data_IF_725433059226
#
_entry.id   IF_725433059226
#
_cell.length_a   1.000
_cell.length_b   1.000
_cell.length_c   1.000
_cell.angle_alpha   90.00
_cell.angle_beta   90.00
_cell.angle_gamma   90.00
#
_symmetry.space_group_name_H-M   'P 1'
#
loop_
_entity.id
_entity.type
_entity.pdbx_description
1 polymer ?
#
# COMPACT_ATOMS: atom_id res chain seq x y z
N UNK A 1 -39.32 35.58 36.24
CA UNK A 1 -40.75 35.69 35.94
C UNK A 1 -41.30 35.75 35.53
N UNK A 2 -42.40 34.82 34.48
CA UNK A 2 -42.73 34.01 34.99
C UNK A 2 -43.14 32.84 34.23
N UNK A 3 -43.06 31.54 34.50
CA UNK A 3 -43.44 30.35 33.75
C UNK A 3 -44.42 30.46 32.56
N UNK A 4 -44.06 29.99 31.52
CA UNK A 4 -45.59 30.10 30.47
C UNK A 4 -45.43 27.76 30.08
N UNK A 5 -46.33 27.06 31.03
CA UNK A 5 -46.08 26.03 30.95
C UNK A 5 -47.22 25.32 29.63
N UNK A 6 -46.64 24.69 29.09
CA UNK A 6 -47.15 24.25 27.45
C UNK A 6 -48.98 23.74 27.74
N UNK A 7 -49.45 24.75 27.20
CA UNK A 7 -50.91 24.50 27.58
C UNK A 7 -51.59 23.20 26.49
N UNK A 8 -51.69 21.90 27.28
CA UNK A 8 -52.17 20.70 26.28
C UNK A 8 -53.32 20.78 26.78
N UNK A 9 -54.15 22.02 25.40
CA UNK A 9 -55.66 21.99 25.49
C UNK A 9 -55.94 22.38 23.83
N UNK A 10 -56.90 21.73 23.32
CA UNK A 10 -57.19 22.28 22.06
C UNK A 10 -56.34 21.67 20.82
N UNK A 11 -56.61 20.64 20.51
CA UNK A 11 -56.82 19.46 19.21
C UNK A 11 -57.92 18.76 18.92
N UNK A 12 -58.93 19.37 18.81
CA UNK A 12 -60.19 18.25 18.61
C UNK A 12 -59.31 17.83 16.65
N UNK A 13 -59.15 16.62 16.85
CA UNK A 13 -59.17 16.36 15.08
C UNK A 13 -59.52 14.47 15.22
N UNK A 14 -60.50 14.96 14.94
CA UNK A 14 -61.41 13.50 14.47
C UNK A 14 -60.34 12.85 13.60
N UNK A 15 -59.54 11.23 13.93
CA UNK A 15 -59.41 11.16 12.83
C UNK A 15 -59.35 8.77 13.86
N UNK A 16 -60.00 8.09 13.03
CA UNK A 16 -59.69 6.93 13.35
C UNK A 16 -59.37 5.81 13.74
N UNK A 17 -59.16 5.20 14.59
CA UNK A 17 -58.92 3.83 14.57
C UNK A 17 -57.64 2.99 14.29
N UNK A 18 -56.26 3.86 14.89
CA UNK A 18 -55.14 3.71 15.03
C UNK A 18 -54.31 3.85 16.15
N UNK A 19 -54.87 4.21 16.84
CA UNK A 19 -54.15 4.77 17.74
C UNK A 19 -54.11 4.40 19.00
N UNK A 20 -54.72 3.56 19.53
CA UNK A 20 -55.04 2.44 21.07
C UNK A 20 -53.53 2.20 20.97
N UNK A 21 -52.56 1.65 20.29
CA UNK A 21 -51.51 1.55 21.25
C UNK A 21 -50.37 2.31 21.25
N UNK A 22 -50.61 3.94 21.03
CA UNK A 22 -50.17 4.85 21.18
C UNK A 22 -50.39 5.78 22.29
N UNK A 23 -51.50 5.62 22.74
CA UNK A 23 -51.60 6.55 24.15
C UNK A 23 -51.18 6.36 25.40
N UNK A 24 -50.83 5.29 25.62
CA UNK A 24 -49.50 4.91 26.82
C UNK A 24 -47.94 5.95 26.76
N UNK A 25 -47.38 6.02 25.47
CA UNK A 25 -46.38 7.02 25.24
C UNK A 25 -46.89 8.25 25.54
N UNK A 26 -47.72 8.60 25.02
CA UNK A 26 -47.84 10.02 25.17
C UNK A 26 -48.31 10.63 26.06
N UNK A 27 -49.07 9.59 27.19
CA UNK A 27 -49.13 10.11 28.75
C UNK A 27 -47.75 9.97 29.21
N UNK A 28 -47.16 9.30 29.13
CA UNK A 28 -45.80 9.58 29.49
C UNK A 28 -44.74 10.51 29.31
N UNK A 29 -45.00 11.54 28.55
CA UNK A 29 -44.48 12.56 27.78
C UNK A 29 -45.22 14.11 28.85
N UNK A 30 -46.31 13.96 29.54
CA UNK A 30 -47.01 14.72 30.04
C UNK A 30 -46.70 15.05 31.64
N UNK A 31 -46.06 13.38 32.06
CA UNK A 31 -45.93 13.31 33.62
C UNK A 31 -44.86 13.31 34.15
N UNK A 32 -43.37 13.42 33.26
CA UNK A 32 -41.78 13.68 33.59
C UNK A 32 -42.01 14.89 33.72
N UNK A 33 -42.20 15.26 35.38
CA UNK A 33 -41.64 16.45 36.39
C UNK A 33 -40.18 16.26 36.63
N UNK A 34 -39.20 16.04 35.55
CA UNK A 34 -38.00 15.95 36.48
C UNK A 34 -37.04 17.29 35.70
N UNK A 35 -36.63 18.29 36.82
CA UNK A 35 -35.88 18.86 36.80
C UNK A 35 -34.71 18.86 36.28
N UNK A 36 -34.25 18.72 35.13
CA UNK A 36 -32.77 19.36 34.53
C UNK A 36 -32.96 19.66 33.23
N UNK A 37 -32.75 20.76 32.31
CA UNK A 37 -33.20 20.80 31.24
C UNK A 37 -32.34 20.17 29.54
N UNK A 38 -32.80 19.47 29.37
CA UNK A 38 -33.04 18.71 28.37
C UNK A 38 -34.06 18.28 27.48
N UNK A 39 -35.15 19.20 27.04
CA UNK A 39 -36.39 18.56 26.51
C UNK A 39 -36.20 17.97 25.04
N UNK A 40 -35.98 16.96 25.21
CA UNK A 40 -35.70 16.28 22.76
C UNK A 40 -36.96 17.14 22.57
N UNK A 41 -37.03 18.33 21.70
CA UNK A 41 -37.85 18.83 21.40
C UNK A 41 -38.23 17.77 20.14
N UNK A 42 -39.19 16.91 20.05
CA UNK A 42 -39.70 16.17 18.85
C UNK A 42 -39.97 16.35 18.18
N UNK A 43 -39.43 16.51 17.15
CA UNK A 43 -39.92 16.92 15.15
C UNK A 43 -40.96 16.25 15.18
N UNK A 44 -42.05 16.56 15.10
CA UNK A 44 -43.41 16.17 14.55
C UNK A 44 -43.36 15.52 13.21
N UNK A 45 -42.65 15.83 12.41
CA UNK A 45 -42.00 14.98 10.64
C UNK A 45 -42.06 14.09 11.02
N UNK A 46 -40.77 13.71 12.12
CA UNK A 46 -39.87 12.19 12.50
C UNK A 46 -41.27 11.22 12.71
N UNK A 47 -41.95 11.82 13.32
CA UNK A 47 -42.77 10.67 14.07
C UNK A 47 -43.46 10.03 12.77
N UNK A 48 -43.54 10.68 12.32
CA UNK A 48 -44.81 10.31 10.35
C UNK A 48 -43.58 9.87 9.65
N UNK A 49 -42.40 9.44 9.74
CA UNK A 49 -41.60 9.07 8.39
C UNK A 49 -41.30 7.66 9.08
N UNK A 50 -40.79 6.83 7.89
CA UNK A 50 -40.77 5.56 7.61
C UNK A 50 -39.29 5.03 8.12
N UNK A 51 -38.69 4.02 7.91
CA UNK A 51 -37.22 3.68 8.84
C UNK A 51 -36.53 3.96 7.77
N UNK A 52 -37.17 3.58 6.39
CA UNK A 52 -36.39 3.83 5.31
C UNK A 52 -36.54 5.57 5.13
N UNK A 53 -36.86 6.67 5.08
CA UNK A 53 -37.02 7.88 5.09
C UNK A 53 -36.03 8.45 6.08
N UNK A 54 -35.83 7.66 7.54
CA UNK A 54 -35.29 7.88 7.96
C UNK A 54 -33.51 7.91 8.21
N UNK A 55 -33.37 6.55 7.39
CA UNK A 55 -32.13 6.33 6.90
C UNK A 55 -31.95 7.34 5.86
N UNK A 56 -32.75 7.45 5.04
CA UNK A 56 -32.24 8.42 3.84
C UNK A 56 -31.90 10.02 3.97
N UNK A 57 -32.75 10.43 5.02
CA UNK A 57 -32.55 11.99 5.11
C UNK A 57 -31.25 11.77 6.01
N UNK A 58 -30.40 11.07 6.71
CA UNK A 58 -29.59 11.05 8.10
C UNK A 58 -28.59 10.56 7.61
N UNK A 59 -28.21 9.04 6.81
CA UNK A 59 -27.05 8.84 6.30
C UNK A 59 -26.95 8.95 4.78
N UNK A 60 -28.13 9.49 4.10
CA UNK A 60 -27.96 9.32 2.76
C UNK A 60 -28.09 8.18 1.85
N UNK A 61 -28.41 8.31 0.33
CA UNK A 61 -28.52 7.16 -0.32
C UNK A 61 -27.69 6.12 0.04
N UNK A 62 -28.33 4.52 0.41
CA UNK A 62 -27.93 3.55 0.53
C UNK A 62 -26.59 3.26 -0.39
N UNK A 63 -26.60 3.62 -1.98
CA UNK A 63 -25.90 3.39 -3.00
C UNK A 63 -25.29 4.66 -3.06
N UNK A 64 -23.67 4.81 -3.64
CA UNK A 64 -23.54 5.69 -4.05
C UNK A 64 -23.52 6.41 -5.24
N UNK A 65 -23.81 7.72 -5.80
CA UNK A 65 -24.69 7.57 -6.94
C UNK A 65 -23.28 7.84 -7.53
N UNK A 66 -21.80 7.69 -7.90
CA UNK A 66 -21.15 7.33 -8.64
C UNK A 66 -20.45 6.40 -8.61
N UNK A 67 -21.12 5.12 -8.29
CA UNK A 67 -20.67 3.64 -8.03
C UNK A 67 -20.39 3.01 -9.17
N UNK A 68 -21.23 3.30 -10.46
CA UNK A 68 -20.53 2.70 -11.67
C UNK A 68 -19.08 2.89 -12.21
N UNK A 69 -19.26 4.15 -12.77
CA UNK A 69 -18.04 4.89 -12.93
C UNK A 69 -16.74 4.12 -12.00
N UNK A 70 -17.05 4.07 -10.38
CA UNK A 70 -16.21 3.94 -9.58
C UNK A 70 -15.32 2.76 -9.65
N UNK A 71 -16.64 1.62 -9.88
CA UNK A 71 -16.22 0.20 -9.83
C UNK A 71 -16.20 0.09 -11.10
N UNK A 72 -16.12 0.49 -12.08
CA UNK A 72 -15.52 -0.03 -13.76
C UNK A 72 -14.28 0.62 -13.69
N UNK A 73 -13.42 1.11 -12.77
CA UNK A 73 -12.45 2.18 -12.65
C UNK A 73 -11.52 1.07 -11.60
N UNK A 74 -12.16 0.82 -10.49
CA UNK A 74 -11.84 -0.10 -10.10
C UNK A 74 -11.43 -2.05 -10.16
N UNK A 75 -12.21 -1.75 -11.13
CA UNK A 75 -12.32 -3.59 -11.79
C UNK A 75 -10.81 -3.28 -12.78
N UNK A 76 -10.35 -2.28 -13.33
CA UNK A 76 -9.54 -2.13 -14.32
C UNK A 76 -8.29 -2.23 -13.56
N UNK A 77 -8.37 -1.31 -12.57
CA UNK A 77 -7.14 -1.35 -11.80
C UNK A 77 -6.94 -2.39 -11.17
N UNK A 78 -7.87 -3.57 -10.37
CA UNK A 78 -7.96 -4.48 -9.82
C UNK A 78 -7.44 -5.43 -10.57
N UNK A 79 -7.45 -5.99 -12.29
CA UNK A 79 -7.25 -6.67 -13.14
C UNK A 79 -5.30 -6.51 -13.49
N UNK A 80 -5.46 -5.32 -13.32
CA UNK A 80 -3.74 -4.93 -13.84
C UNK A 80 -3.09 -5.02 -12.46
N UNK A 81 -3.41 -4.67 -11.15
CA UNK A 81 -2.61 -4.65 -10.14
C UNK A 81 -2.42 -6.05 -9.73
N UNK A 82 -3.89 -6.92 -9.43
CA UNK A 82 -4.04 -8.12 -9.12
C UNK A 82 -2.31 -9.32 -9.83
N UNK A 83 -3.06 -9.58 -11.19
CA UNK A 83 -1.90 -10.06 -12.32
C UNK A 83 -0.60 -9.62 -12.11
N UNK A 84 -0.28 -8.32 -12.11
CA UNK A 84 1.01 -7.86 -12.19
C UNK A 84 1.59 -8.31 -10.52
N UNK A 85 1.07 -8.04 -9.60
CA UNK A 85 1.98 -8.43 -8.37
C UNK A 85 1.72 -9.62 -8.02
N UNK A 86 1.00 -10.90 -8.95
CA UNK A 86 0.84 -11.89 -8.28
C UNK A 86 2.06 -12.51 -9.47
N UNK A 87 2.39 -12.21 -10.51
CA UNK A 87 3.19 -12.33 -11.18
C UNK A 87 4.59 -12.03 -10.81
N UNK A 88 4.95 -10.78 -10.14
CA UNK A 88 6.22 -10.20 -9.76
C UNK A 88 6.19 -11.03 -8.08
N UNK A 89 4.95 -11.76 -7.76
CA UNK A 89 5.38 -13.21 -6.76
C UNK A 89 6.16 -14.06 -7.17
N UNK A 90 5.07 -14.81 -8.09
CA UNK A 90 5.46 -16.08 -8.71
C UNK A 90 7.02 -15.84 -9.45
N UNK A 91 7.49 -14.69 -10.05
CA UNK A 91 8.56 -14.67 -10.45
C UNK A 91 10.00 -15.00 -9.55
N UNK A 92 10.10 -14.07 -8.27
CA UNK A 92 11.04 -14.07 -7.30
C UNK A 92 10.97 -15.68 -6.55
N UNK A 93 9.74 -16.37 -6.53
CA UNK A 93 9.72 -17.49 -5.71
C UNK A 93 10.58 -18.45 -6.78
N UNK A 94 9.83 -18.67 -8.22
CA UNK A 94 10.25 -19.67 -8.82
C UNK A 94 11.71 -19.53 -9.57
N UNK A 95 12.35 -18.55 -9.58
CA UNK A 95 13.46 -18.06 -9.83
C UNK A 95 14.49 -17.74 -9.22
N UNK A 96 15.75 -18.87 -8.71
CA UNK A 96 16.51 -18.72 -7.55
C UNK A 96 17.24 -17.49 -7.50
N UNK A 97 17.88 -17.00 -8.91
CA UNK A 97 18.44 -16.26 -9.30
C UNK A 97 18.00 -14.51 -8.61
N UNK A 98 16.11 -14.34 -8.73
CA UNK A 98 15.57 -13.41 -8.81
C UNK A 98 15.71 -13.02 -6.77
N UNK A 99 16.08 -14.09 -6.58
CA UNK A 99 15.92 -14.04 -4.69
C UNK A 99 17.21 -13.05 -4.09
N UNK A 100 17.54 -11.92 -4.58
CA UNK A 100 18.19 -10.96 -3.97
C UNK A 100 17.60 -9.91 -3.04
N UNK A 101 18.64 -9.25 -2.11
CA UNK A 101 17.83 -8.87 -1.21
C UNK A 101 16.94 -7.86 -1.50
N UNK A 102 17.24 -6.82 -2.25
CA UNK A 102 16.04 -5.75 -3.05
C UNK A 102 15.14 -7.04 -3.23
N UNK A 103 15.01 -7.49 -4.65
CA UNK A 103 13.84 -8.48 -4.88
C UNK A 103 12.79 -9.18 -3.48
N UNK A 104 13.48 -9.00 -2.16
CA UNK A 104 12.57 -9.72 -1.56
C UNK A 104 11.92 -8.59 -0.37
N UNK A 105 12.19 -7.01 -0.84
CA UNK A 105 11.31 -5.68 -0.96
C UNK A 105 10.49 -5.47 -1.61
N UNK A 106 10.62 -5.86 -3.30
CA UNK A 106 9.53 -5.84 -4.56
C UNK A 106 8.89 -6.93 -3.95
N UNK A 107 8.96 -8.19 -3.27
CA UNK A 107 8.12 -9.28 -3.32
C UNK A 107 7.25 -8.81 -2.04
N UNK A 108 7.48 -8.26 -0.81
CA UNK A 108 6.78 -7.41 0.74
C UNK A 108 6.22 -6.89 -0.22
N UNK A 109 6.25 -5.84 -1.26
CA UNK A 109 5.41 -4.69 -2.09
C UNK A 109 4.33 -5.34 -2.83
N UNK A 110 5.02 -6.30 -3.30
CA UNK A 110 3.44 -7.05 -3.84
C UNK A 110 2.55 -7.48 -2.95
N UNK A 111 3.18 -7.95 -2.20
CA UNK A 111 2.59 -8.62 -1.26
C UNK A 111 1.17 -7.69 -0.22
N UNK A 112 1.63 -6.30 0.07
CA UNK A 112 0.78 -5.67 0.41
C UNK A 112 -0.07 -5.44 -0.25
N UNK A 113 0.30 -4.64 -1.87
CA UNK A 113 -0.66 -4.75 -2.84
C UNK A 113 -1.59 -5.27 -3.32
N UNK A 114 -1.63 -6.49 -3.07
CA UNK A 114 -2.08 -7.71 -2.88
C UNK A 114 -3.32 -7.77 -2.29
N UNK A 115 -2.91 -7.47 -0.58
CA UNK A 115 -3.71 -7.17 0.11
C UNK A 115 -4.92 -6.16 0.16
N UNK A 116 -4.04 -5.16 -0.22
CA UNK A 116 -4.73 -3.93 -0.49
C UNK A 116 -6.53 -4.52 -1.82
N UNK A 117 -5.72 -5.11 -3.07
CA UNK A 117 -6.59 -5.13 -4.21
C UNK A 117 -7.91 -6.62 -3.53
N UNK A 118 -7.02 -7.96 -3.01
CA UNK A 118 -7.81 -8.53 -3.10
C UNK A 118 -8.74 -8.78 -1.60
N UNK A 119 -8.95 -7.67 -0.89
CA UNK A 119 -9.26 -8.06 0.63
C UNK A 119 -9.73 -6.45 0.55
N UNK A 120 -9.26 -5.71 0.65
CA UNK A 120 -9.50 -4.23 0.92
C UNK A 120 -10.54 -3.78 -0.17
N UNK A 121 -10.08 -3.81 -1.91
CA UNK A 121 -11.09 -2.93 -2.61
C UNK A 121 -12.57 -3.61 -2.27
N UNK A 122 -12.51 -5.16 -2.35
CA UNK A 122 -13.89 -5.76 -2.53
C UNK A 122 -14.66 -5.15 -0.96
N UNK A 123 -14.26 -4.89 0.24
CA UNK A 123 -15.02 -4.33 1.36
C UNK A 123 -15.42 -2.80 0.92
N UNK A 124 -14.44 -1.85 0.34
CA UNK A 124 -15.11 -0.71 -0.06
C UNK A 124 -15.75 -0.66 -1.28
N UNK A 125 -15.97 -1.55 -2.16
CA UNK A 125 -17.04 -1.72 -3.05
C UNK A 125 -18.19 -2.35 -2.67
N UNK A 126 -17.92 -3.04 -1.63
CA UNK A 126 -19.44 -3.76 -0.93
C UNK A 126 -20.07 -2.45 -0.17
N UNK A 127 -19.34 -1.70 0.58
CA UNK A 127 -19.83 -0.29 1.64
C UNK A 127 -20.19 1.28 0.41
N UNK A 128 -19.54 0.60 -0.89
CA UNK A 128 -20.24 1.85 -1.54
C UNK A 128 -21.34 1.50 -2.50
N UNK A 129 -21.54 -0.38 -2.34
CA UNK A 129 -22.85 -0.57 -2.70
C UNK A 129 -23.86 -0.37 -2.00
N UNK A 130 -23.58 -0.35 -0.59
CA UNK A 130 -24.57 -0.41 0.34
C UNK A 130 -23.98 0.18 1.69
N UNK A 131 -24.29 1.33 2.09
CA UNK A 131 -23.25 2.59 2.96
C UNK A 131 -23.76 1.99 4.24
N UNK A 132 -25.24 1.21 4.48
CA UNK A 132 -26.21 0.16 5.37
C UNK A 132 -26.37 -0.57 5.22
N UNK A 133 -26.98 -1.13 5.84
CA UNK A 133 -25.80 -1.68 7.09
C UNK A 133 -25.26 -2.59 6.65
N UNK A 134 -24.05 -2.21 8.10
CA UNK A 134 -22.76 -3.05 7.97
C UNK A 134 -23.09 -4.31 8.48
N UNK A 135 -22.91 -5.29 7.65
CA UNK A 135 -23.54 -6.81 8.24
C UNK A 135 -22.18 -7.57 8.21
N UNK A 136 -20.41 -6.90 8.54
CA UNK A 136 -19.79 -8.03 9.00
C UNK A 136 -19.34 -7.50 10.42
N UNK A 137 -20.09 -7.12 11.50
CA UNK A 137 -20.35 -6.27 12.59
C UNK A 137 -19.32 -6.07 12.97
N UNK A 138 -18.89 -5.87 14.41
CA UNK A 138 -18.16 -5.69 15.28
C UNK A 138 -16.42 -5.59 14.97
N UNK A 139 -16.22 -7.10 14.80
CA UNK A 139 -14.70 -7.86 14.27
C UNK A 139 -14.96 -6.88 12.70
N UNK A 140 -15.69 -7.30 12.19
CA UNK A 140 -15.59 -7.00 10.34
C UNK A 140 -15.17 -5.64 10.61
N UNK A 141 -15.58 -4.42 10.99
CA UNK A 141 -15.33 -3.43 11.52
C UNK A 141 -13.65 -2.70 11.86
N UNK A 142 -13.44 -3.57 12.71
CA UNK A 142 -12.00 -3.80 13.26
C UNK A 142 -11.12 -4.32 12.41
N UNK A 143 -11.15 -5.55 12.05
CA UNK A 143 -10.53 -6.24 10.96
C UNK A 143 -10.21 -5.11 9.58
N UNK A 144 -11.63 -4.82 9.24
CA UNK A 144 -11.42 -4.04 7.68
C UNK A 144 -10.32 -2.36 8.27
N UNK A 145 -10.59 -1.89 9.84
CA UNK A 145 -9.55 -0.51 9.41
C UNK A 145 -8.05 -1.06 9.73
N UNK A 146 -8.28 -2.04 10.46
CA UNK A 146 -6.79 -2.86 10.65
C UNK A 146 -5.98 -2.81 9.79
N UNK A 147 -6.45 -4.06 8.85
CA UNK A 147 -5.89 -4.31 7.52
C UNK A 147 -5.57 -3.05 6.46
N UNK A 148 -6.43 -2.00 6.34
CA UNK A 148 -5.75 -1.01 5.37
C UNK A 148 -5.62 0.07 6.52
N UNK A 149 -5.01 0.39 7.32
CA UNK A 149 -3.86 1.07 8.03
C UNK A 149 -2.18 0.45 7.56
N UNK A 150 -2.84 -0.50 8.38
CA UNK A 150 -1.62 -1.87 8.50
C UNK A 150 -0.81 -2.03 6.90
N UNK A 151 -1.79 -2.30 6.19
CA UNK A 151 -1.25 -2.63 4.72
C UNK A 151 -0.62 -1.60 3.99
N UNK A 152 -0.89 0.05 4.17
CA UNK A 152 -1.26 1.21 4.14
C UNK A 152 0.43 1.39 4.60
N UNK A 153 0.87 1.21 6.21
CA UNK A 153 1.73 1.29 6.45
C UNK A 153 3.18 0.74 6.01
N UNK A 154 2.66 -0.51 6.30
CA UNK A 154 3.80 -1.63 5.69
C UNK A 154 4.14 -0.78 3.91
N UNK A 155 3.39 -0.79 2.99
CA UNK A 155 3.81 -0.16 1.66
C UNK A 155 4.74 0.80 2.01
N UNK A 156 4.39 2.42 2.70
CA UNK A 156 5.41 3.21 2.94
C UNK A 156 6.79 2.48 3.69
N UNK A 157 6.51 1.74 4.14
CA UNK A 157 8.31 1.27 5.10
C UNK A 157 8.63 0.46 4.28
N UNK A 158 8.31 -0.65 3.26
CA UNK A 158 9.00 -1.26 2.45
C UNK A 158 9.57 -0.60 1.26
N UNK A 159 8.62 0.55 0.56
CA UNK A 159 9.53 1.64 -0.22
C UNK A 159 10.83 2.71 0.24
N UNK A 160 10.53 3.15 1.93
CA UNK A 160 11.85 3.49 2.68
C UNK A 160 12.76 2.57 2.36
N UNK A 161 12.63 1.79 3.12
CA UNK A 161 13.60 0.39 3.45
C UNK A 161 13.75 0.22 2.42
N UNK A 162 13.64 -0.04 0.87
CA UNK A 162 13.96 -0.05 -0.38
C UNK A 162 14.65 1.28 -0.38
N UNK A 163 14.47 1.84 -0.56
CA UNK A 163 15.41 3.78 -0.66
C UNK A 163 16.69 3.50 0.15
N UNK A 164 16.52 2.84 1.29
CA UNK A 164 17.68 2.90 1.91
C UNK A 164 18.61 2.06 1.72
N UNK A 165 17.92 0.56 1.40
CA UNK A 165 19.25 -0.82 0.67
C UNK A 165 19.60 0.11 -0.72
N UNK A 166 18.93 0.66 -1.25
CA UNK A 166 19.37 1.20 -2.51
C UNK A 166 20.91 2.21 -2.63
N UNK A 167 20.45 3.48 -1.66
CA UNK A 167 21.51 3.89 -0.96
C UNK A 167 22.67 3.82 -0.47
N UNK A 168 22.58 2.88 0.26
CA UNK A 168 23.62 1.94 0.58
C UNK A 168 24.37 0.95 -0.04
N UNK A 169 23.62 0.64 -1.03
CA UNK A 169 24.30 -0.03 -2.47
C UNK A 169 24.81 0.50 -3.23
N UNK A 170 24.47 1.85 -3.74
CA UNK A 170 25.33 2.80 -4.53
C UNK A 170 26.49 3.75 -4.03
N UNK A 171 25.54 4.10 -3.14
CA UNK A 171 26.82 5.33 -2.12
C UNK A 171 28.05 4.89 -1.37
N UNK A 172 27.78 3.51 -1.06
CA UNK A 172 28.64 2.93 0.07
C UNK A 172 29.01 1.42 -0.09
N UNK A 173 29.39 1.30 -1.30
CA UNK A 173 30.03 -0.46 -1.80
C UNK A 173 30.84 -1.47 -0.92
N UNK A 174 31.47 -0.57 -0.37
CA UNK A 174 31.62 -1.60 0.58
C UNK A 174 31.04 -2.18 1.86
N UNK A 175 30.54 -0.69 2.66
CA UNK A 175 29.05 -1.32 3.31
C UNK A 175 28.61 -2.28 2.44
N UNK A 176 27.70 -2.02 1.68
CA UNK A 176 26.51 -3.04 0.73
C UNK A 176 27.34 -4.56 0.99
N UNK A 177 28.87 -4.80 0.98
CA UNK A 177 29.13 -6.13 1.23
C UNK A 177 28.25 -6.98 2.20
N UNK A 178 28.45 -6.36 3.18
CA UNK A 178 28.18 -6.81 4.44
C UNK A 178 26.61 -6.87 5.16
N UNK A 179 26.32 -5.21 4.83
CA UNK A 179 24.65 -4.78 5.19
C UNK A 179 23.64 -5.45 4.36
N UNK A 180 23.79 -5.64 3.08
CA UNK A 180 22.97 -5.80 2.07
C UNK A 180 23.00 -7.60 1.72
N UNK A 181 22.31 -7.83 2.43
CA UNK A 181 22.33 -9.44 3.04
C UNK A 181 20.67 -10.10 2.65
N UNK A 182 20.68 -10.73 2.44
CA UNK A 182 19.61 -11.90 2.50
C UNK A 182 18.53 -12.08 3.67
N UNK A 183 19.41 -12.17 4.54
CA UNK A 183 19.14 -12.98 6.17
C UNK A 183 18.55 -11.15 6.59
N UNK A 184 19.50 -10.05 6.52
CA UNK A 184 19.08 -8.84 6.83
C UNK A 184 17.32 -8.61 6.51
N UNK A 185 17.55 -8.55 4.89
CA UNK A 185 15.95 -8.04 4.34
C UNK A 185 14.92 -8.63 4.96
N UNK A 186 15.30 -9.89 5.36
CA UNK A 186 14.05 -10.88 6.01
C UNK A 186 13.63 -9.81 7.24
N UNK A 187 14.40 -9.73 7.86
CA UNK A 187 14.93 -9.38 9.61
C UNK A 187 13.92 -7.87 9.30
N UNK A 188 14.69 -7.18 8.24
CA UNK A 188 13.58 -5.97 8.09
C UNK A 188 12.58 -6.38 8.14
N UNK A 189 12.28 -6.96 6.72
CA UNK A 189 10.76 -6.65 6.21
C UNK A 189 9.58 -7.00 7.32
N UNK A 190 10.01 -8.04 8.12
CA UNK A 190 9.07 -8.81 9.60
C UNK A 190 9.18 -7.93 10.43
N UNK A 191 10.17 -6.86 10.91
CA UNK A 191 10.00 -5.61 11.12
C UNK A 191 8.60 -4.62 11.20
N UNK A 192 9.35 -4.35 9.90
CA UNK A 192 8.31 -3.58 8.81
C UNK A 192 6.76 -3.85 9.21
N UNK A 193 6.70 -5.31 8.47
CA UNK A 193 4.96 -5.57 9.28
C UNK A 193 4.65 -5.56 10.52
N UNK A 194 5.37 -5.88 11.83
CA UNK A 194 5.03 -5.18 13.10
C UNK A 194 4.77 -4.61 13.57
N UNK A 195 5.97 -3.48 12.84
CA UNK A 195 5.58 -1.91 13.38
C UNK A 195 4.27 -1.02 12.29
N UNK A 196 4.40 -1.74 10.88
CA UNK A 196 2.92 -1.13 10.83
C UNK A 196 1.37 -1.84 11.33
N UNK A 197 1.76 -2.86 11.59
CA UNK A 197 0.47 -3.27 12.24
C UNK A 197 0.09 -2.99 13.90
N UNK A 198 1.31 -2.66 14.55
CA UNK A 198 1.28 -1.89 15.77
C UNK A 198 1.01 -0.44 15.66
N UNK A 199 1.13 0.67 14.87
CA UNK A 199 1.15 1.25 14.44
C UNK A 199 -0.05 2.02 13.89
N UNK A 200 -0.94 0.38 13.31
CA UNK A 200 -2.60 0.33 12.70
C UNK A 200 -3.40 0.58 14.03
N UNK A 201 -2.72 0.05 15.37
CA UNK A 201 -4.21 -0.07 16.51
C UNK A 201 -4.76 1.42 16.83
N UNK A 202 -4.14 2.30 17.30
CA UNK A 202 -4.94 3.59 17.90
C UNK A 202 -5.60 3.74 16.89
N UNK A 203 -5.68 4.05 15.28
CA UNK A 203 -6.70 4.55 14.74
C UNK A 203 -7.97 3.45 14.32
N UNK A 204 -7.45 1.69 14.56
CA UNK A 204 -8.59 1.22 14.61
C UNK A 204 -9.28 1.15 15.84
N UNK A 205 -9.00 1.11 16.95
CA UNK A 205 -9.52 1.64 18.23
C UNK A 205 -10.86 2.49 18.82
N UNK A 206 -10.33 3.53 17.88
CA UNK A 206 -11.26 4.63 17.27
C UNK A 206 -12.64 4.24 16.95
N UNK A 207 -12.62 3.06 15.83
CA UNK A 207 -13.60 2.66 15.10
C UNK A 207 -14.37 1.64 15.58
N UNK A 208 -16.27 1.94 15.38
CA UNK A 208 -16.83 0.98 15.48
C UNK A 208 -18.02 0.79 14.90
N UNK A 209 -19.04 -0.06 15.45
CA UNK A 209 -20.56 0.19 15.16
C UNK A 209 -21.35 0.98 15.29
N UNK A 210 -21.61 1.93 14.90
CA UNK A 210 -22.98 3.00 14.94
C UNK A 210 -24.29 2.49 14.70
N UNK A 211 -25.20 2.02 15.63
CA UNK A 211 -26.96 3.01 14.53
C UNK A 211 -27.17 4.10 14.92
N UNK A 212 -28.16 4.01 13.79
CA UNK A 212 -28.97 5.67 13.96
C UNK A 212 -29.53 5.32 15.21
N UNK A 213 -29.69 6.76 16.30
CA UNK A 213 -30.57 7.05 17.03
C UNK A 213 -31.32 8.35 16.91
N UNK A 214 -32.57 8.09 16.80
CA UNK A 214 -33.36 9.36 16.59
C UNK A 214 -34.45 9.67 17.51
N UNK A 215 -34.60 11.11 18.45
CA UNK A 215 -34.84 10.99 19.46
C UNK A 215 -36.36 10.56 19.04
N UNK A 216 -37.38 10.16 20.04
CA UNK A 216 -38.75 9.95 20.02
C UNK A 216 -39.60 8.56 19.15
N UNK A 217 -38.62 7.82 18.30
CA UNK A 217 -38.41 6.82 16.96
C UNK A 217 -37.64 5.52 17.62
N UNK A 218 -36.25 5.90 18.51
CA UNK A 218 -35.59 4.79 18.76
C UNK A 218 -34.43 4.50 17.98
N UNK A 219 -34.05 3.33 17.94
CA UNK A 219 -32.73 2.98 17.15
C UNK A 219 -33.19 2.64 15.72
N UNK A 220 -33.02 2.91 14.81
CA UNK A 220 -33.64 2.67 13.37
C UNK A 220 -33.11 1.31 13.06
N UNK A 221 -34.24 0.40 12.55
CA UNK A 221 -33.27 -0.83 12.11
C UNK A 221 -32.45 -0.65 10.83
N UNK A 222 -31.55 -1.73 10.37
CA UNK A 222 -30.57 -1.88 9.26
C UNK A 222 -29.63 -0.43 8.73
N UNK A 223 -29.74 0.78 9.66
CA UNK A 223 -28.90 1.67 10.02
C UNK A 223 -27.02 1.38 10.58
N UNK A 224 -26.86 0.24 11.14
CA UNK A 224 -25.51 -0.08 11.37
C UNK A 224 -24.61 0.18 10.44
N UNK A 225 -23.63 1.11 10.55
CA UNK A 225 -22.19 1.51 10.63
C UNK A 225 -21.29 1.63 10.85
N UNK A 226 -20.01 1.07 10.18
CA UNK A 226 -18.25 0.77 10.81
C UNK A 226 -17.93 2.58 10.59
N UNK A 227 -18.03 3.29 11.96
CA UNK A 227 -17.61 5.06 11.33
C UNK A 227 -16.82 4.93 13.02
N UNK A 228 -16.26 6.46 13.10
CA UNK A 228 -15.67 6.60 14.49
C UNK A 228 -16.94 6.93 15.57
N UNK A 229 -16.32 5.89 16.84
CA UNK A 229 -17.07 5.89 18.14
C UNK A 229 -16.76 6.80 19.00
N UNK A 230 -14.97 7.25 19.07
CA UNK A 230 -14.75 7.82 19.80
C UNK A 230 -14.02 8.91 19.41
N UNK A 231 -14.03 10.07 20.60
CA UNK A 231 -13.82 11.71 20.20
C UNK A 231 -12.68 12.11 19.06
N UNK A 232 -13.53 12.95 18.35
CA UNK A 232 -12.70 13.29 17.18
C UNK A 232 -11.60 14.10 17.46
N UNK A 233 -11.07 14.54 18.72
CA UNK A 233 -10.10 15.21 19.40
C UNK A 233 -8.41 13.80 18.98
N UNK A 234 -9.19 12.82 19.54
CA UNK A 234 -8.27 11.63 19.44
C UNK A 234 -7.84 11.24 18.41
N UNK A 235 -9.28 10.68 17.22
CA UNK A 235 -9.07 10.72 15.58
C UNK A 235 -8.45 11.90 15.06
N UNK A 236 -8.05 13.11 15.17
CA UNK A 236 -7.59 13.80 14.57
C UNK A 236 -6.32 13.98 14.79
N UNK A 237 -5.40 14.00 16.11
CA UNK A 237 -4.57 14.01 16.82
C UNK A 237 -3.68 12.50 16.16
N UNK A 238 -3.97 11.42 16.26
CA UNK A 238 -3.53 10.24 15.66
C UNK A 238 -3.86 9.98 13.79
N UNK A 239 -4.61 11.22 13.48
CA UNK A 239 -4.56 11.44 12.31
C UNK A 239 -3.10 12.29 11.37
N UNK A 240 -3.21 13.05 12.04
CA UNK A 240 -1.90 14.02 11.74
C UNK A 240 -0.29 13.45 12.33
N UNK A 241 -0.78 12.46 13.43
CA UNK A 241 1.01 12.05 13.99
C UNK A 241 0.89 10.97 12.54
N UNK A 242 0.35 10.10 12.48
CA UNK A 242 0.22 9.18 11.13
C UNK A 242 0.56 9.91 10.04
N UNK A 243 0.07 10.80 9.61
CA UNK A 243 0.65 11.73 8.32
C UNK A 243 1.90 12.15 8.43
N UNK A 244 2.11 13.06 9.83
CA UNK A 244 3.40 12.72 9.92
C UNK A 244 4.72 11.80 9.46
N UNK A 245 4.45 11.13 10.14
CA UNK A 245 5.59 9.88 10.96
C UNK A 245 5.11 8.69 9.13
N UNK A 246 4.10 8.81 8.32
CA UNK A 246 4.08 7.78 7.85
C UNK A 246 3.82 8.10 5.67
N UNK A 247 3.67 9.71 6.11
CA UNK A 247 3.63 10.47 4.59
C UNK A 247 5.10 10.99 4.44
N UNK A 248 4.94 12.32 5.36
CA UNK A 248 6.47 13.71 5.45
C UNK A 248 7.17 13.09 5.44
N UNK A 249 7.53 12.17 6.47
CA UNK A 249 9.16 12.07 7.10
C UNK A 249 9.35 11.03 5.83
N UNK A 250 8.92 9.70 5.53
CA UNK A 250 9.26 8.78 4.55
C UNK A 250 9.69 9.77 3.41
N UNK A 251 8.68 10.67 2.81
CA UNK A 251 8.86 11.16 1.91
C UNK A 251 9.96 12.20 1.83
N UNK A 252 10.40 12.96 3.01
CA UNK A 252 11.59 14.26 2.93
C UNK A 252 12.78 12.71 3.13
N UNK A 253 13.04 11.67 3.79
CA UNK A 253 13.91 10.85 3.74
C UNK A 253 14.46 10.02 2.84
N UNK A 254 13.29 9.54 1.62
CA UNK A 254 13.58 8.94 0.78
C UNK A 254 13.91 10.35 -0.39
N UNK A 255 13.31 11.00 -0.55
CA UNK A 255 13.89 12.81 -1.49
C UNK A 255 15.27 12.74 -1.48
N UNK A 256 15.83 12.87 0.01
CA UNK A 256 17.52 12.88 0.27
C UNK A 256 18.01 11.63 -0.43
N UNK A 257 18.27 11.04 0.24
CA UNK A 257 18.43 9.54 -0.42
C UNK A 257 18.58 9.51 -1.90
N UNK A 258 17.23 9.97 -2.63
CA UNK A 258 17.57 9.69 -4.64
C UNK A 258 18.36 10.93 -4.81
N UNK A 259 18.25 12.31 -4.20
CA UNK A 259 19.17 13.55 -4.57
C UNK A 259 20.46 13.29 -3.75
N UNK A 260 20.92 12.35 -3.57
CA UNK A 260 22.42 12.06 -2.79
C UNK A 260 22.88 10.54 -3.53
N UNK A 261 21.98 9.73 -4.21
CA UNK A 261 22.14 8.57 -4.98
C UNK A 261 22.55 9.45 -6.58
N UNK A 262 21.52 10.59 -7.01
CA UNK A 262 21.85 11.34 -8.23
C UNK A 262 23.17 11.66 -8.19
N UNK A 263 23.63 12.97 -7.23
CA UNK A 263 24.68 13.26 -7.26
C UNK A 263 25.71 12.34 -6.93
N UNK A 264 25.68 10.99 -6.26
CA UNK A 264 26.67 10.14 -6.54
C UNK A 264 27.13 9.62 -8.01
N UNK A 265 26.16 9.35 -8.83
CA UNK A 265 26.13 9.27 -9.93
C UNK A 265 26.40 9.93 -10.95
N UNK A 266 26.04 11.44 -10.61
CA UNK A 266 26.44 12.21 -11.78
C UNK A 266 28.26 12.65 -11.37
N UNK A 267 28.92 12.48 -10.27
CA UNK A 267 30.23 12.41 -9.61
C UNK A 267 30.86 11.01 -10.06
N UNK A 268 30.25 10.25 -10.32
CA UNK A 268 30.61 8.43 -11.20
C UNK A 268 31.17 8.88 -12.20
N UNK A 269 30.22 9.60 -13.29
CA UNK A 269 29.88 9.71 -14.64
C UNK A 269 31.03 10.86 -15.07
N UNK A 270 30.89 11.76 -14.08
CA UNK A 270 32.42 12.72 -14.26
C UNK A 270 33.46 12.15 -14.63
N UNK A 271 33.97 11.38 -13.25
CA UNK A 271 35.01 10.50 -13.03
C UNK A 271 35.36 9.62 -14.41
N UNK A 272 34.25 8.88 -14.74
CA UNK A 272 34.53 7.88 -16.33
C UNK A 272 34.77 8.76 -17.61
N UNK A 273 34.52 9.95 -17.21
CA UNK A 273 34.62 10.94 -18.56
C UNK A 273 36.08 11.40 -18.35
N UNK A 274 37.03 11.15 -17.37
CA UNK A 274 38.23 12.22 -17.51
C UNK A 274 38.61 11.12 -17.65
N UNK A 275 39.05 10.36 -17.07
CA UNK A 275 39.35 8.47 -16.82
C UNK A 275 39.69 8.10 -19.14
N UNK A 276 38.12 8.85 -19.37
CA UNK A 276 38.55 8.50 -20.83
C UNK A 276 39.10 9.00 -21.88
N UNK A 277 39.23 10.27 -21.40
CA UNK A 277 40.25 11.20 -22.06
C UNK A 277 41.62 11.06 -21.48
N UNK A 278 42.21 10.78 -20.50
CA UNK A 278 43.45 9.95 -20.09
C UNK A 278 44.10 9.04 -20.62
N UNK A 279 43.49 8.19 -21.81
CA UNK A 279 43.78 7.18 -22.54
C UNK A 279 44.67 5.71 -21.89
N UNK A 280 44.29 5.51 -20.82
CA UNK A 280 45.05 4.04 -20.13
C UNK A 280 43.58 2.88 -20.49
N UNK A 281 44.76 2.38 -21.43
CA UNK A 281 43.70 0.63 -21.99
C UNK A 281 42.80 0.10 -21.11
N UNK A 282 42.26 -0.41 -22.78
CA UNK A 282 41.18 -1.60 -22.19
C UNK A 282 41.14 -2.52 -21.81
N UNK A 283 41.18 -2.38 -20.39
CA UNK A 283 41.16 -3.81 -19.63
C UNK A 283 39.60 -4.56 -19.80
N UNK A 284 40.01 -5.83 -20.09
CA UNK A 284 38.52 -6.75 -20.15
C UNK A 284 37.57 -6.95 -18.56
N UNK A 285 38.83 -6.50 -17.51
CA UNK A 285 38.07 -6.49 -15.84
C UNK A 285 37.07 -4.92 -16.19
N UNK A 286 37.52 -3.96 -16.62
CA UNK A 286 37.10 -2.62 -16.41
C UNK A 286 35.86 -2.27 -17.12
N UNK A 287 35.05 -3.61 -18.10
CA UNK A 287 34.22 -3.76 -19.13
C UNK A 287 33.05 -4.59 -18.30
N UNK A 288 34.01 -5.20 -17.44
CA UNK A 288 32.65 -6.10 -16.63
C UNK A 288 32.29 -5.28 -15.71
N UNK A 289 33.45 -4.26 -14.96
CA UNK A 289 32.93 -3.67 -13.46
C UNK A 289 31.72 -2.39 -14.06
N UNK A 290 31.91 -2.16 -15.40
CA UNK A 290 31.49 -0.63 -15.93
C UNK A 290 29.86 -1.23 -16.19
N UNK A 291 29.81 -2.29 -16.44
CA UNK A 291 28.42 -3.04 -17.04
C UNK A 291 27.93 -3.38 -15.33
N UNK A 292 28.23 -3.86 -14.43
CA UNK A 292 27.70 -4.06 -12.99
C UNK A 292 27.34 -2.61 -12.99
N UNK A 293 27.95 -1.37 -13.01
CA UNK A 293 27.76 0.14 -12.35
C UNK A 293 26.68 0.40 -13.30
N UNK A 294 26.45 0.10 -14.48
CA UNK A 294 25.44 0.70 -15.53
C UNK A 294 24.16 -0.12 -15.11
N UNK A 295 24.44 -1.29 -14.98
CA UNK A 295 23.19 -2.30 -14.06
C UNK A 295 22.26 -1.46 -13.34
N UNK A 296 23.03 -1.13 -12.13
CA UNK A 296 22.67 -0.37 -10.75
C UNK A 296 22.34 0.94 -10.95
N UNK A 297 22.64 1.49 -11.57
CA UNK A 297 22.33 2.89 -11.91
C UNK A 297 20.86 2.54 -12.49
N UNK A 298 20.53 1.69 -13.21
CA UNK A 298 19.27 1.51 -14.06
C UNK A 298 18.39 1.35 -12.96
N UNK A 299 18.46 -0.13 -12.04
CA UNK A 299 17.55 0.05 -11.29
C UNK A 299 17.48 0.76 -10.22
N UNK A 300 18.24 1.80 -9.84
CA UNK A 300 18.18 3.14 -9.28
C UNK A 300 17.37 3.96 -9.99
N UNK A 301 17.30 4.25 -10.64
CA UNK A 301 16.42 5.25 -11.93
C UNK A 301 14.95 4.54 -11.75
N UNK A 302 14.92 3.02 -12.57
CA UNK A 302 13.29 2.64 -11.99
C UNK A 302 12.87 3.16 -10.90
N UNK A 303 14.07 2.79 -9.45
CA UNK A 303 13.28 3.29 -8.55
C UNK A 303 12.71 4.46 -8.11
N UNK A 304 13.32 5.80 -8.46
CA UNK A 304 13.03 6.68 -8.80
C UNK A 304 12.13 7.14 -8.99
N UNK A 305 11.36 6.78 -10.08
CA UNK A 305 10.47 6.85 -10.75
C UNK A 305 9.53 6.24 -9.90
N UNK A 306 9.44 4.77 -9.34
CA UNK A 306 8.62 4.17 -8.00
C UNK A 306 8.28 4.75 -7.04
N UNK A 307 9.19 5.91 -6.58
CA UNK A 307 8.68 7.22 -5.73
C UNK A 307 8.18 8.07 -5.87
N UNK A 308 8.65 8.78 -7.21
CA UNK A 308 7.54 9.91 -7.93
C UNK A 308 5.80 9.62 -7.52
N UNK A 309 5.92 8.17 -8.54
CA UNK A 309 4.49 7.45 -8.56
C UNK A 309 4.13 7.51 -7.13
N UNK A 310 4.91 6.63 -6.55
CA UNK A 310 4.34 6.54 -5.04
C UNK A 310 3.66 7.88 -4.63
N UNK A 311 4.35 8.84 -4.32
CA UNK A 311 4.28 10.18 -3.64
C UNK A 311 2.87 10.81 -4.07
N UNK A 312 2.96 10.89 -5.95
CA UNK A 312 1.49 11.45 -6.37
C UNK A 312 0.54 10.78 -5.69
N UNK A 313 0.62 9.32 -6.21
CA UNK A 313 -0.93 8.40 -5.67
C UNK A 313 -1.27 8.56 -4.02
N UNK A 314 -0.50 8.65 -3.13
CA UNK A 314 -0.82 8.95 -2.00
C UNK A 314 -0.91 10.20 -1.40
N UNK A 315 -0.09 11.21 -2.26
CA UNK A 315 -0.89 12.68 -1.53
C UNK A 315 -2.45 13.18 -1.66
N UNK A 316 -3.22 12.32 -2.17
CA UNK A 316 -4.47 12.75 -2.49
C UNK A 316 -5.36 11.68 -1.25
N UNK A 317 -4.87 11.09 -0.90
CA UNK A 317 -5.21 10.19 0.00
C UNK A 317 -5.11 10.56 1.58
N UNK A 318 -3.56 11.09 1.98
CA UNK A 318 -3.40 11.94 2.60
C UNK A 318 -3.90 13.39 2.97
N UNK A 319 -4.35 13.83 1.66
CA UNK A 319 -4.94 15.40 2.24
C UNK A 319 -6.11 14.98 2.23
N UNK A 320 -7.36 14.06 1.42
CA UNK A 320 -8.58 13.56 2.10
C UNK A 320 -8.75 13.52 4.06
N UNK A 321 -7.67 13.04 4.32
CA UNK A 321 -7.82 12.20 5.58
C UNK A 321 -7.43 13.42 6.56
N UNK A 322 -6.44 14.76 5.83
CA UNK A 322 -5.89 15.92 6.71
C UNK A 322 -7.31 16.38 6.66
N UNK A 323 -7.89 17.22 5.59
CA UNK A 323 -9.09 18.05 5.08
C UNK A 323 -10.20 17.49 6.14
N UNK A 324 -10.58 16.28 6.26
CA UNK A 324 -11.63 15.75 7.27
C UNK A 324 -11.18 15.88 8.37
N UNK A 325 -9.86 15.56 8.90
CA UNK A 325 -9.72 16.50 10.28
C UNK A 325 -9.53 17.74 10.89
N UNK A 326 -9.10 18.73 9.75
CA UNK A 326 -8.80 19.74 10.16
C UNK A 326 -10.09 20.78 10.11
N UNK A 327 -11.34 20.28 8.89
CA UNK A 327 -12.65 21.16 8.75
C UNK A 327 -13.61 20.67 10.15
N UNK A 328 -13.79 21.26 11.05
CA UNK A 328 -15.10 21.17 11.86
C UNK A 328 -16.22 21.43 11.16
N UNK A 329 -15.80 23.17 11.15
CA UNK A 329 -17.62 23.29 10.16
C UNK A 329 -17.87 23.23 8.48
N UNK A 330 -18.52 22.69 8.35
CA UNK A 330 -18.69 22.28 6.57
C UNK A 330 -19.85 23.16 6.00
N UNK A 331 -19.78 23.73 4.52
CA UNK A 331 -20.51 24.59 3.99
C UNK A 331 -20.87 23.51 3.28
N UNK A 332 -22.12 23.21 2.35
CA UNK A 332 -22.81 22.67 0.93
C UNK A 332 -21.53 22.90 0.11
N UNK A 333 -20.97 23.72 -0.23
CA UNK A 333 -19.56 24.27 -1.35
C UNK A 333 -18.67 22.86 -1.14
N UNK A 334 -18.08 22.87 0.56
CA UNK A 334 -16.65 22.34 0.70
C UNK A 334 -17.52 20.72 1.22
N UNK A 335 -18.51 20.23 1.06
CA UNK A 335 -18.87 18.79 1.16
C UNK A 335 -19.16 18.28 -0.20
N UNK A 336 -19.86 19.78 -1.27
CA UNK A 336 -19.73 18.82 -2.46
C UNK A 336 -17.95 18.71 -3.22
N UNK A 337 -17.03 19.51 -2.68
CA UNK A 337 -15.89 19.55 -3.07
C UNK A 337 -14.90 18.23 -2.51
N UNK A 338 -15.27 18.46 -1.52
CA UNK A 338 -15.04 17.08 -0.62
C UNK A 338 -15.16 15.62 -1.38
N UNK A 339 -16.36 15.67 -1.84
CA UNK A 339 -16.56 14.42 -1.72
C UNK A 339 -15.91 13.85 -3.74
N UNK A 340 -15.43 14.73 -4.43
CA UNK A 340 -14.97 14.64 -5.24
C UNK A 340 -13.24 14.42 -4.89
N UNK A 341 -12.78 15.11 -3.89
CA UNK A 341 -11.74 15.00 -3.34
C UNK A 341 -11.35 13.33 -2.84
N UNK A 342 -12.56 12.67 -2.23
CA UNK A 342 -12.19 11.69 -1.74
C UNK A 342 -12.51 10.44 -2.61
N UNK A 343 -13.78 10.75 -3.53
CA UNK A 343 -13.16 9.58 -4.88
C UNK A 343 -11.97 9.51 -5.49
N UNK A 344 -10.93 10.88 -5.64
CA UNK A 344 -9.80 10.98 -6.17
C UNK A 344 -8.76 10.28 -5.55
N UNK A 345 -9.02 10.68 -4.22
CA UNK A 345 -8.30 9.76 -3.16
C UNK A 345 -7.97 7.97 -3.04
N UNK A 346 -9.26 8.34 -3.60
CA UNK A 346 -9.88 6.24 -3.60
C UNK A 346 -8.97 6.03 -4.58
N UNK A 347 -9.13 6.24 -5.91
CA UNK A 347 -8.63 6.17 -7.01
C UNK A 347 -7.14 5.69 -7.21
N UNK A 348 -6.66 7.08 -6.58
CA UNK A 348 -5.45 7.58 -6.96
C UNK A 348 -4.78 6.02 -5.61
N UNK A 349 -5.06 5.90 -4.53
CA UNK A 349 -4.64 4.85 -3.13
C UNK A 349 -4.63 4.06 -4.03
N UNK A 350 -5.52 3.17 -4.65
CA UNK A 350 -5.47 1.59 -5.73
C UNK A 350 -4.52 2.02 -6.67
N UNK A 351 -4.42 2.97 -7.16
CA UNK A 351 -3.66 3.02 -8.61
C UNK A 351 -2.30 2.97 -8.17
N UNK A 352 -1.88 3.11 -6.99
CA UNK A 352 -0.60 3.38 -6.48
C UNK A 352 -0.39 1.69 -6.16
N UNK A 353 -1.07 0.79 -6.10
CA UNK A 353 -0.80 -0.82 -5.91
C UNK A 353 -0.79 -1.26 -7.49
N UNK A 354 -1.07 -0.60 -8.25
CA UNK A 354 -1.01 -1.18 -10.02
C UNK A 354 -0.21 -0.86 -10.56
N UNK A 355 0.38 0.21 -10.00
CA UNK A 355 1.53 0.97 -11.16
C UNK A 355 2.97 0.24 -10.94
N UNK A 356 3.10 -0.08 -9.44
CA UNK A 356 3.92 -0.88 -9.29
C UNK A 356 4.71 -1.78 -10.11
N UNK A 357 4.23 -2.79 -10.96
CA UNK A 357 4.15 -3.87 -11.84
C UNK A 357 4.41 -3.39 -12.92
N UNK A 358 3.50 -2.44 -13.54
CA UNK A 358 4.08 -1.31 -15.11
C UNK A 358 5.08 -1.23 -14.46
N UNK A 359 5.62 -0.53 -13.67
CA UNK A 359 6.68 0.35 -13.64
C UNK A 359 8.17 -0.59 -13.96
N UNK A 360 7.91 -1.94 -13.06
CA UNK A 360 9.19 -3.25 -13.20
C UNK A 360 8.93 -3.79 -14.86
N UNK A 361 7.87 -4.28 -15.72
CA UNK A 361 8.10 -4.20 -16.59
C UNK A 361 8.88 -3.56 -17.78
N UNK A 362 8.30 -2.06 -17.32
CA UNK A 362 8.51 -0.78 -18.25
C UNK A 362 10.32 -0.63 -18.05
N UNK A 363 10.56 -0.78 -16.94
CA UNK A 363 12.05 0.10 -16.26
C UNK A 363 13.31 -1.47 -16.53
N UNK A 364 12.29 -2.78 -15.95
CA UNK A 364 13.69 -3.75 -15.87
C UNK A 364 13.61 -4.45 -16.65
N UNK A 365 14.44 -4.89 -17.68
CA UNK A 365 14.39 -5.94 -18.62
C UNK A 365 14.77 -7.17 -18.05
N UNK A 366 14.84 -7.30 -16.62
CA UNK A 366 14.92 -8.40 -16.20
C UNK A 366 13.90 -9.13 -15.57
N UNK A 367 12.79 -8.34 -15.09
CA UNK A 367 11.71 -8.27 -14.96
C UNK A 367 10.68 -9.03 -16.34
N UNK A 368 10.47 -8.07 -17.60
CA UNK A 368 10.29 -8.38 -18.26
C UNK A 368 10.91 -9.78 -18.66
N UNK A 369 11.75 -9.78 -18.70
CA UNK A 369 12.10 -11.35 -19.62
C UNK A 369 11.34 -12.76 -18.63
N UNK A 370 12.06 -12.70 -17.62
CA UNK A 370 10.71 -13.43 -16.50
C UNK A 370 9.64 -13.50 -16.69
N UNK A 371 8.81 -11.81 -16.59
CA UNK A 371 7.23 -12.54 -16.91
C UNK A 371 6.69 -13.06 -18.38
N UNK A 372 7.72 -12.90 -19.29
CA UNK A 372 7.42 -13.57 -20.32
C UNK A 372 7.70 -15.09 -20.43
N UNK A 373 8.82 -15.55 -19.51
CA UNK A 373 8.90 -16.83 -19.29
C UNK A 373 7.88 -17.66 -19.01
N UNK A 374 7.52 -16.73 -17.68
CA UNK A 374 6.14 -17.37 -16.60
C UNK A 374 4.69 -17.31 -17.23
N UNK A 375 4.30 -16.16 -18.25
CA UNK A 375 3.38 -16.09 -18.81
C UNK A 375 3.20 -17.21 -20.59
N UNK A 376 4.59 -17.37 -21.17
CA UNK A 376 4.77 -17.90 -22.15
C UNK A 376 4.87 -19.50 -21.51
N UNK A 377 4.39 -20.19 -21.53
CA UNK A 377 4.19 -21.90 -20.89
C UNK A 377 5.27 -22.24 -21.98
N UNK A 378 6.61 -22.30 -22.47
CA UNK A 378 7.42 -22.68 -23.10
C UNK A 378 7.58 -24.45 -22.14
N UNK A 379 6.69 -25.20 -22.85
CA UNK A 379 6.78 -26.73 -22.81
C UNK A 379 8.63 -26.52 -23.25
N UNK A 380 9.53 -26.64 -21.84
CA UNK A 380 11.02 -27.09 -22.45
C UNK A 380 10.57 -28.27 -21.61
N UNK A 381 11.03 -28.97 -22.79
CA UNK A 381 10.79 -30.68 -22.66
C UNK A 381 12.34 -30.74 -22.09
N UNK A 382 12.19 -31.47 -21.19
CA UNK A 382 13.37 -31.63 -20.49
C UNK A 382 13.88 -32.99 -21.86
N UNK A 383 15.24 -32.56 -22.39
CA UNK A 383 15.97 -33.10 -22.70
C UNK A 383 17.54 -32.55 -23.14
N UNK A 384 18.57 -32.79 -22.72
CA UNK A 384 19.85 -32.43 -22.70
C UNK A 384 20.40 -31.48 -21.70
N UNK A 385 21.08 -31.55 -21.08
CA UNK A 385 22.25 -30.40 -19.93
C UNK A 385 23.21 -30.31 -21.43
N UNK A 386 22.70 -28.46 -21.65
CA UNK A 386 23.56 -27.87 -22.31
C UNK A 386 24.06 -26.67 -21.08
N UNK A 387 25.52 -26.53 -20.76
CA UNK A 387 25.95 -25.75 -20.21
C UNK A 387 26.10 -24.26 -21.01
N UNK A 388 24.55 -23.38 -21.08
CA UNK A 388 24.54 -21.83 -21.17
C UNK A 388 26.06 -20.95 -20.32
N UNK A 389 26.88 -21.11 -20.83
CA UNK A 389 28.00 -19.95 -21.10
C UNK A 389 27.47 -18.60 -21.67
N UNK A 390 27.02 -17.76 -20.82
CA UNK A 390 26.75 -16.44 -21.15
C UNK A 390 27.58 -15.66 -22.54
N UNK A 391 27.28 -16.20 -23.28
CA UNK A 391 28.41 -15.47 -24.69
C UNK A 391 27.88 -13.99 -24.95
N UNK A 392 29.01 -13.18 -24.63
CA UNK A 392 28.97 -12.30 -25.13
C UNK A 392 28.65 -11.52 -26.59
N UNK A 393 27.77 -10.41 -26.43
CA UNK A 393 27.14 -9.79 -27.28
C UNK A 393 28.31 -9.59 -29.01
N UNK A 394 28.54 -10.57 -29.62
CA UNK A 394 29.66 -10.04 -31.09
C UNK A 394 28.40 -8.42 -31.76
N UNK A 395 28.98 -7.56 -31.20
CA UNK A 395 29.04 -6.80 -32.43
C UNK A 395 29.82 -6.50 -33.14
N UNK A 396 29.29 -6.71 -34.55
CA UNK A 396 29.97 -7.24 -35.74
C UNK A 396 30.66 -5.51 -36.22
N UNK A 397 31.63 -5.72 -35.79
CA UNK A 397 33.17 -4.67 -36.99
C UNK A 397 33.81 -5.53 -37.63
N UNK A 398 33.53 -4.80 -38.83
CA UNK A 398 33.83 -5.42 -40.56
C UNK A 398 35.15 -5.19 -40.61
N UNK A 399 36.36 -6.39 -41.19
CA UNK A 399 37.20 -6.15 -41.07
C UNK A 399 37.77 -5.43 -41.99
N UNK A 400 39.46 -5.02 -41.72
CA UNK A 400 40.19 -4.48 -42.46
C UNK A 400 41.09 -5.56 -42.20
N UNK A 401 42.10 -6.16 -43.20
CA UNK A 401 43.33 -6.60 -43.09
C UNK A 401 44.64 -5.89 -42.87
N UNK A 402 45.31 -6.29 -42.03
CA UNK A 402 46.86 -5.76 -42.36
C UNK A 402 47.43 -7.08 -41.28
N UNK A 403 49.08 -7.62 -41.94
CA UNK A 403 49.98 -8.44 -41.65
C UNK A 403 50.55 -8.80 -40.53
N UNK A 404 51.39 -9.26 -39.89
CA UNK A 404 52.50 -9.89 -39.74
C UNK A 404 53.46 -9.17 -38.40
N UNK A 405 53.99 -9.63 -37.46
CA UNK A 405 55.24 -9.93 -36.89
C UNK A 405 55.07 -10.49 -35.69
N UNK A 406 55.86 -11.84 -35.70
CA UNK A 406 57.08 -12.29 -34.46
C UNK A 406 56.51 -12.26 -32.90
N UNK A 407 56.28 -13.56 -32.47
CA UNK A 407 56.83 -13.50 -30.55
C UNK A 407 57.55 -12.78 -30.27
N UNK A 408 57.50 -13.09 -28.74
CA UNK A 408 58.47 -13.58 -27.67
C UNK A 408 57.87 -13.80 -26.33
N UNK A 409 58.86 -14.78 -25.71
CA UNK A 409 57.90 -15.17 -24.21
C UNK A 409 58.14 -14.15 -23.51
N UNK A 410 57.15 -14.64 -22.47
CA UNK A 410 57.04 -13.13 -21.12
C UNK A 410 55.78 -13.97 -19.94
N UNK A 411 56.31 -14.79 -19.41
CA UNK A 411 55.30 -15.04 -18.37
C UNK A 411 55.01 -13.87 -16.95
N UNK A 412 54.40 -13.68 -16.49
CA UNK A 412 53.95 -14.56 -15.02
C UNK A 412 52.61 -14.26 -14.43
N UNK A 413 52.36 -15.18 -13.69
CA UNK A 413 51.90 -15.67 -12.12
C UNK A 413 50.78 -14.63 -12.13
N UNK A 414 49.37 -15.33 -12.12
CA UNK A 414 48.14 -14.95 -11.02
C UNK A 414 47.75 -16.32 -9.97
N UNK A 415 47.57 -15.37 -8.95
CA UNK A 415 46.91 -14.87 -7.84
C UNK A 415 46.02 -16.74 -8.27
N UNK A 416 46.35 -16.87 -6.55
CA UNK A 416 45.54 -18.01 -5.40
C UNK A 416 44.04 -17.37 -5.40
N UNK A 417 43.17 -17.95 -6.73
CA UNK A 417 41.25 -17.70 -5.98
C UNK A 417 41.21 -18.16 -5.09
N UNK A 418 40.72 -17.77 -3.80
CA UNK A 418 39.91 -17.83 -2.49
C UNK A 418 38.27 -17.90 -3.10
N UNK A 419 38.88 -19.29 -2.66
CA UNK A 419 37.09 -20.12 -1.81
C UNK A 419 36.81 -20.01 -1.44
N UNK A 420 35.23 -19.63 -1.00
CA UNK A 420 34.69 -19.37 -0.02
C UNK A 420 33.39 -20.63 -0.33
N UNK A 421 33.58 -21.42 1.09
CA UNK A 421 32.74 -22.71 1.02
C UNK A 421 31.96 -22.29 1.70
N UNK A 422 30.83 -22.59 0.91
CA UNK A 422 29.04 -22.76 1.81
C UNK A 422 29.08 -23.96 2.86
N UNK A 423 28.99 -24.12 3.78
CA UNK A 423 28.50 -25.16 4.44
C UNK A 423 26.65 -25.71 4.74
N UNK A 424 26.79 -26.06 3.37
CA UNK A 424 25.65 -27.06 3.64
C UNK A 424 25.78 -28.58 4.47
N UNK A 425 24.47 -28.47 5.61
CA UNK A 425 24.82 -29.68 6.43
C UNK A 425 24.75 -31.17 5.75
N UNK A 426 25.53 -32.32 5.78
CA UNK A 426 25.05 -33.45 5.92
C UNK A 426 24.40 -34.42 7.01
N UNK A 427 23.34 -34.34 7.02
CA UNK A 427 22.87 -35.32 8.37
C UNK A 427 23.24 -36.73 7.69
N UNK A 428 24.60 -37.61 8.43
CA UNK A 428 24.47 -39.17 8.17
C UNK A 428 24.63 -39.69 9.56
N UNK A 429 23.59 -40.02 9.90
CA UNK A 429 22.74 -41.64 10.23
C UNK A 429 24.19 -41.89 11.12
N UNK A 430 23.39 -42.04 12.58
CA UNK A 430 24.31 -42.56 13.69
C UNK A 430 24.00 -43.84 13.94
N UNK A 431 24.38 -45.44 13.92
CA UNK A 431 23.89 -46.53 14.16
C UNK A 431 24.06 -46.67 15.46
N UNK A 432 23.90 -46.63 16.44
CA UNK A 432 23.73 -47.27 17.90
C UNK A 432 22.84 -48.76 17.81
N UNK A 433 23.40 -50.06 18.65
CA UNK A 433 22.67 -50.76 18.53
C UNK A 433 22.54 -51.27 20.08
N UNK A 434 21.49 -51.90 20.43
CA UNK A 434 21.90 -52.90 21.84
C UNK A 434 21.88 -54.09 21.62
N UNK A 435 22.38 -54.74 22.25
CA UNK A 435 22.18 -56.09 22.90
C UNK A 435 20.70 -56.29 23.26
N UNK A 436 20.21 -57.88 22.86
CA UNK A 436 19.99 -59.10 23.16
C UNK A 436 18.94 -59.60 22.16
#
# INVERSE_FOLDING_TARGET
PKNSAANCSNLDLQFSSLEALKKPAYERLCNGSDQEGNVSYCDPEVFNMTAEQLRFKYLGPRRTDFFVPICTTYLLIFVVGAVGNALTCLVIIRHRFMRTPTNYYLFSLAVSDLLVLLVGMPLEIYEMWSNYPFLLGSGGCCFKTLLFEAVCFASILNVTALSVERYIAVVHPLKAKYVVTKNHAKRVIVALWVLSVVCSIPNTSLHGIQTLYVPCWGVVPDSATCTLVKPRFAYNLIIQVTTIVFFFVPMAIISVLYLLIGLQLRKEKMLEALEAKSGNSCDYHNVRLQQKKARRRQVTNMLFVLVVVFGICWAPFHTDRLVWSFITHWTETMQHMFQYVHILSGVFFYLSSAANPILYNLMSTRFREMFKEVMCHRHVQTLGSRKHSPSSTRVTVRSTVSEHITGDNGQPLSDLEEYEMDPEGEDMEERKAPYL
#
